data_IF_072976484505
#
_entry.id   IF_072976484505
#
_cell.length_a   1.000
_cell.length_b   1.000
_cell.length_c   1.000
_cell.angle_alpha   90.00
_cell.angle_beta   90.00
_cell.angle_gamma   90.00
#
_symmetry.space_group_name_H-M   'P 1'
#
loop_
_entity.id
_entity.type
_entity.pdbx_description
1 polymer ?
#
# COMPACT_ATOMS: atom_id res chain seq x y z
N UNK A 1 44.24 11.99 4.68
CA UNK A 1 45.02 11.98 6.37
C UNK A 1 45.72 10.71 6.56
N UNK A 2 46.94 11.33 7.01
CA UNK A 2 47.82 10.18 7.44
C UNK A 2 47.29 9.94 9.27
N UNK A 3 47.07 8.72 9.49
CA UNK A 3 47.13 8.35 11.10
C UNK A 3 48.14 9.57 12.13
N UNK A 4 47.98 9.99 13.00
CA UNK A 4 48.21 10.85 13.99
C UNK A 4 49.31 10.28 14.52
N UNK A 5 49.21 8.65 15.08
CA UNK A 5 49.61 7.70 15.51
C UNK A 5 50.13 6.29 14.42
N UNK A 6 51.39 6.92 14.36
CA UNK A 6 52.12 5.12 13.69
C UNK A 6 51.74 3.97 14.28
N UNK A 7 51.31 3.08 13.72
CA UNK A 7 50.70 1.78 13.69
C UNK A 7 51.93 0.38 13.66
N UNK A 8 52.88 0.85 14.73
CA UNK A 8 53.96 0.62 14.79
C UNK A 8 54.01 -0.83 15.61
N UNK A 9 52.93 -1.12 16.23
CA UNK A 9 52.50 -2.38 16.30
C UNK A 9 51.87 -3.75 15.18
N UNK A 10 52.32 -3.04 14.57
CA UNK A 10 51.94 -3.92 13.44
C UNK A 10 53.72 -3.98 12.39
N UNK A 11 54.39 -3.08 12.53
CA UNK A 11 55.83 -3.43 11.60
C UNK A 11 56.70 -4.41 12.22
N UNK A 12 56.77 -5.18 11.72
CA UNK A 12 57.26 -6.63 11.78
C UNK A 12 56.57 -7.51 12.05
N UNK A 13 55.24 -7.90 12.65
CA UNK A 13 54.41 -8.69 12.50
C UNK A 13 53.92 -9.42 11.16
N UNK A 14 54.04 -10.62 11.47
CA UNK A 14 54.17 -11.63 10.34
C UNK A 14 52.61 -11.75 9.78
N UNK A 15 52.25 -10.91 8.87
CA UNK A 15 50.65 -10.60 8.17
C UNK A 15 50.36 -12.32 7.16
N UNK A 16 51.94 -12.95 7.23
CA UNK A 16 50.87 -14.16 6.38
C UNK A 16 50.94 -15.47 7.15
N UNK A 17 51.17 -15.15 8.97
CA UNK A 17 50.49 -15.91 9.50
C UNK A 17 48.92 -16.29 9.31
N UNK A 18 48.06 -15.46 9.24
CA UNK A 18 46.70 -15.52 8.26
C UNK A 18 46.79 -15.91 6.74
N UNK A 19 46.11 -16.91 6.60
CA UNK A 19 46.17 -17.35 5.29
C UNK A 19 45.40 -16.47 4.44
N UNK A 20 44.43 -15.65 5.06
CA UNK A 20 43.52 -14.96 4.67
C UNK A 20 44.15 -13.63 3.80
N UNK A 21 44.93 -13.27 4.51
CA UNK A 21 45.83 -11.56 4.77
C UNK A 21 46.86 -12.69 3.51
N UNK A 22 47.74 -13.33 3.43
CA UNK A 22 48.47 -13.93 2.69
C UNK A 22 47.70 -14.26 1.13
N UNK A 23 46.94 -15.20 1.03
CA UNK A 23 45.77 -14.95 -0.05
C UNK A 23 45.35 -13.64 -0.77
N UNK A 24 44.86 -12.57 -0.21
CA UNK A 24 44.50 -11.43 -0.67
C UNK A 24 45.75 -10.87 -1.06
N UNK A 25 46.76 -11.12 -0.96
CA UNK A 25 48.19 -10.06 -1.80
C UNK A 25 48.96 -10.94 -3.17
N UNK A 26 48.32 -12.59 -2.43
CA UNK A 26 48.40 -13.47 -3.95
C UNK A 26 47.73 -12.90 -5.26
N UNK A 27 46.59 -12.88 -4.67
CA UNK A 27 45.38 -13.07 -5.69
C UNK A 27 45.80 -11.23 -6.43
N UNK A 28 45.59 -10.07 -5.44
CA UNK A 28 46.24 -8.89 -6.01
C UNK A 28 47.31 -8.77 -7.02
N UNK A 29 48.44 -9.64 -6.95
CA UNK A 29 49.91 -9.64 -7.69
C UNK A 29 49.06 -10.67 -8.68
N UNK A 30 48.09 -11.48 -8.53
CA UNK A 30 48.12 -12.74 -9.74
C UNK A 30 47.08 -11.64 -10.54
N UNK A 31 46.22 -10.85 -10.09
CA UNK A 31 45.35 -9.89 -11.07
C UNK A 31 45.78 -9.11 -11.41
N UNK A 32 46.92 -8.39 -10.83
CA UNK A 32 47.06 -7.01 -11.27
C UNK A 32 46.39 -6.11 -10.77
N UNK A 33 45.38 -6.13 -9.77
CA UNK A 33 44.18 -5.58 -9.40
C UNK A 33 43.98 -5.51 -8.08
N UNK A 34 43.13 -4.29 -7.56
CA UNK A 34 43.20 -3.82 -6.20
C UNK A 34 42.05 -5.45 -5.71
N UNK A 35 42.22 -5.77 -4.45
CA UNK A 35 41.13 -7.20 -4.09
C UNK A 35 41.38 -6.77 -2.34
N UNK A 36 40.26 -7.54 -1.73
CA UNK A 36 39.81 -7.46 -0.92
C UNK A 36 40.37 -8.47 0.01
N UNK A 37 40.54 -8.77 1.18
CA UNK A 37 40.15 -10.37 1.62
C UNK A 37 38.61 -10.44 2.42
N UNK A 38 38.71 -11.50 2.65
CA UNK A 38 37.79 -12.17 3.22
C UNK A 38 37.72 -11.98 5.17
N UNK A 39 37.29 -11.77 5.72
CA UNK A 39 36.62 -11.28 7.02
C UNK A 39 38.21 -12.08 7.70
N UNK A 40 38.76 -11.08 8.54
CA UNK A 40 39.92 -11.05 9.12
C UNK A 40 39.79 -10.62 10.65
N UNK A 41 40.98 -11.23 11.66
CA UNK A 41 40.17 -11.22 12.94
C UNK A 41 41.78 -9.58 12.99
N UNK A 42 41.89 -8.63 13.56
CA UNK A 42 42.25 -7.45 13.24
C UNK A 42 43.53 -7.92 14.84
N UNK A 43 44.53 -7.73 14.52
CA UNK A 43 45.76 -7.42 15.54
C UNK A 43 45.67 -6.59 17.18
N UNK A 44 44.85 -5.61 16.62
CA UNK A 44 44.10 -4.45 17.38
C UNK A 44 42.94 -4.71 17.89
N UNK A 45 42.12 -6.01 17.98
CA UNK A 45 41.10 -6.04 18.09
C UNK A 45 39.88 -6.02 16.94
N UNK A 46 38.83 -7.27 17.31
CA UNK A 46 38.05 -6.71 16.05
C UNK A 46 37.53 -7.48 15.20
N UNK A 47 36.81 -7.48 14.08
CA UNK A 47 36.72 -8.01 12.91
C UNK A 47 36.69 -6.59 11.87
N UNK A 48 37.54 -7.41 10.46
CA UNK A 48 37.38 -6.47 9.42
C UNK A 48 38.20 -6.71 8.35
N UNK A 49 38.77 -6.36 7.12
CA UNK A 49 39.23 -6.91 5.76
C UNK A 49 40.59 -5.73 5.47
N UNK A 50 41.24 -6.78 5.08
CA UNK A 50 42.38 -5.96 4.21
C UNK A 50 42.40 -5.26 2.96
N UNK A 51 42.41 -4.32 2.17
CA UNK A 51 42.77 -4.35 0.77
C UNK A 51 43.88 -4.20 0.23
N UNK A 52 44.26 -4.79 -0.48
CA UNK A 52 45.15 -5.15 -1.37
C UNK A 52 45.37 -4.25 -2.38
N UNK A 53 46.48 -2.90 -2.37
CA UNK A 53 46.69 -2.44 -4.10
C UNK A 53 47.99 -3.11 -4.56
N UNK A 54 48.30 -4.25 -5.20
CA UNK A 54 49.95 -3.93 -5.82
C UNK A 54 49.93 -2.83 -6.70
N UNK A 55 51.53 -2.97 -6.63
CA UNK A 55 52.39 -1.42 -6.84
C UNK A 55 53.51 -1.99 -8.24
N UNK A 56 53.66 -1.59 -9.07
CA UNK A 56 54.09 -1.89 -10.36
C UNK A 56 55.26 -1.10 -10.75
N UNK A 57 56.59 -1.05 -11.10
CA UNK A 57 56.91 0.30 -11.85
C UNK A 57 56.81 0.47 -13.14
N UNK A 58 57.22 1.40 -13.76
CA UNK A 58 56.57 1.55 -15.54
C UNK A 58 57.38 0.55 -16.62
N UNK A 59 58.23 -0.12 -15.99
CA UNK A 59 58.27 -1.56 -16.37
C UNK A 59 57.30 -2.74 -16.43
N UNK A 60 56.62 -2.38 -15.78
CA UNK A 60 55.55 -3.66 -15.17
C UNK A 60 56.08 -4.62 -14.59
N UNK A 61 57.19 -4.34 -13.88
CA UNK A 61 57.67 -5.02 -13.13
C UNK A 61 56.75 -4.74 -10.96
N UNK A 62 56.77 -6.08 -10.88
CA UNK A 62 56.17 -5.69 -9.25
C UNK A 62 57.40 -5.25 -8.32
N UNK A 63 57.28 -4.18 -7.81
CA UNK A 63 57.49 -3.31 -6.87
C UNK A 63 56.83 -3.79 -5.16
N UNK A 64 55.99 -4.35 -4.88
CA UNK A 64 55.53 -4.59 -3.86
C UNK A 64 54.12 -4.59 -3.62
N UNK A 65 53.46 -4.49 -3.04
CA UNK A 65 51.96 -4.01 -2.57
C UNK A 65 51.55 -3.10 -1.29
N UNK A 66 51.07 -2.37 -1.50
CA UNK A 66 49.99 -1.42 -0.57
C UNK A 66 48.81 -1.99 0.26
N UNK A 67 48.52 -2.14 1.37
CA UNK A 67 47.69 -3.01 2.39
C UNK A 67 47.13 -2.01 3.27
N UNK A 68 45.81 -2.25 3.17
CA UNK A 68 45.16 -1.02 4.09
C UNK A 68 43.91 -2.01 4.95
N UNK A 69 44.30 -1.66 6.03
CA UNK A 69 43.05 -2.65 7.38
C UNK A 69 42.13 -1.75 7.32
N UNK A 70 40.64 -2.29 7.52
CA UNK A 70 39.17 -1.67 7.84
C UNK A 70 38.96 -2.26 8.86
N UNK A 71 38.24 -1.62 10.17
CA UNK A 71 37.53 -2.84 10.70
C UNK A 71 36.16 -1.98 10.36
N UNK A 72 35.18 -3.34 10.33
CA UNK A 72 33.72 -3.27 9.48
C UNK A 72 33.01 -2.34 10.26
N UNK A 73 32.77 -2.21 11.86
CA UNK A 73 31.98 -1.51 12.40
C UNK A 73 32.28 0.17 11.86
N UNK A 74 33.27 0.62 12.17
CA UNK A 74 34.34 2.08 11.94
C UNK A 74 33.83 2.39 10.68
N UNK A 75 33.87 1.81 9.62
CA UNK A 75 34.14 2.02 8.42
C UNK A 75 32.56 1.84 8.00
N UNK A 76 31.99 0.97 8.23
CA UNK A 76 30.26 1.37 8.14
C UNK A 76 29.43 2.46 8.12
N UNK A 77 29.88 2.40 10.01
CA UNK A 77 29.54 3.71 10.64
C UNK A 77 29.80 5.09 9.75
N UNK A 78 30.88 5.25 9.43
CA UNK A 78 31.54 6.19 8.72
C UNK A 78 30.59 6.27 7.88
N UNK A 79 30.34 5.50 6.55
CA UNK A 79 29.16 5.71 5.24
C UNK A 79 28.00 5.82 5.54
N UNK A 80 27.67 4.89 6.31
CA UNK A 80 26.22 4.68 6.38
C UNK A 80 25.65 5.72 7.82
N UNK A 81 26.27 6.58 8.83
CA UNK A 81 25.60 7.58 10.27
C UNK A 81 24.48 8.06 9.17
N UNK A 82 24.64 8.76 8.27
CA UNK A 82 23.76 9.64 7.72
C UNK A 82 22.75 8.86 6.65
N UNK A 83 23.09 7.71 6.25
CA UNK A 83 22.72 7.19 5.22
C UNK A 83 21.50 6.68 5.41
N UNK A 84 20.12 7.15 5.12
CA UNK A 84 18.65 6.07 5.51
C UNK A 84 18.57 5.83 6.86
N UNK A 85 18.48 6.78 7.80
CA UNK A 85 18.26 7.03 9.23
C UNK A 85 17.10 5.91 10.04
N UNK A 86 15.93 5.78 8.41
CA UNK A 86 14.71 5.38 9.17
C UNK A 86 15.03 3.76 8.60
N UNK A 87 15.83 3.25 8.58
CA UNK A 87 16.10 2.00 7.45
C UNK A 87 17.03 0.85 8.82
N UNK A 88 16.90 -0.25 9.15
CA UNK A 88 17.79 -1.38 9.77
C UNK A 88 18.74 -1.42 8.39
N UNK A 89 19.97 -1.84 8.74
CA UNK A 89 20.52 -2.73 7.97
C UNK A 89 21.62 -3.13 8.33
N UNK A 90 21.70 -4.79 7.99
CA UNK A 90 22.30 -6.23 8.13
C UNK A 90 23.41 -6.23 6.72
N UNK A 91 24.68 -6.39 6.99
CA UNK A 91 25.53 -6.91 5.83
C UNK A 91 26.27 -8.20 6.05
N UNK A 92 26.44 -9.01 5.25
CA UNK A 92 26.65 -10.17 5.37
C UNK A 92 27.87 -10.60 4.40
N UNK A 93 29.19 -11.29 4.75
CA UNK A 93 29.38 -12.11 4.01
C UNK A 93 29.60 -13.38 3.84
N UNK A 94 28.95 -13.90 2.89
CA UNK A 94 28.01 -15.33 2.84
C UNK A 94 26.87 -15.49 3.88
N UNK A 95 26.93 -16.04 4.80
CA UNK A 95 26.18 -16.29 5.77
C UNK A 95 26.82 -15.89 7.50
N UNK A 96 27.75 -14.97 7.42
CA UNK A 96 28.23 -14.35 8.29
C UNK A 96 27.79 -12.62 8.39
N UNK A 97 27.37 -12.75 9.31
CA UNK A 97 27.13 -11.00 9.94
C UNK A 97 28.27 -10.45 10.12
N UNK A 98 28.39 -9.32 9.35
CA UNK A 98 29.48 -8.50 9.35
C UNK A 98 29.56 -7.10 10.39
N UNK A 99 28.19 -6.92 9.89
CA UNK A 99 27.77 -5.66 10.49
C UNK A 99 26.20 -5.42 10.52
N UNK A 100 25.41 -4.89 11.47
CA UNK A 100 24.02 -4.33 12.11
C UNK A 100 24.32 -3.06 12.14
N UNK A 101 22.43 -2.06 11.91
CA UNK A 101 22.34 -0.97 12.72
C UNK A 101 20.74 -1.54 12.53
N UNK A 102 20.09 -1.30 13.77
CA UNK A 102 18.64 -0.94 13.83
C UNK A 102 18.14 0.17 14.70
N UNK A 103 18.17 1.00 13.84
CA UNK A 103 17.43 1.76 14.62
C UNK A 103 16.19 1.68 15.33
N UNK A 104 16.07 1.88 16.66
CA UNK A 104 14.50 1.75 17.25
C UNK A 104 13.66 0.41 17.51
N UNK A 105 13.08 0.35 17.21
CA UNK A 105 12.08 -1.26 17.79
C UNK A 105 12.38 -1.59 16.51
N UNK A 106 12.86 -3.56 16.51
CA UNK A 106 12.86 -4.48 15.89
C UNK A 106 12.24 -4.64 14.71
N UNK A 107 12.85 -4.10 13.69
CA UNK A 107 12.31 -4.17 12.22
C UNK A 107 11.84 -5.39 11.57
N UNK A 108 10.42 -6.19 12.43
CA UNK A 108 10.41 -7.54 12.15
C UNK A 108 9.26 -7.49 10.82
N UNK A 109 9.89 -6.64 9.83
CA UNK A 109 8.80 -6.21 8.66
C UNK A 109 9.71 -7.37 7.30
N UNK A 110 9.64 -8.38 7.55
CA UNK A 110 10.37 -9.85 6.50
C UNK A 110 9.93 -9.32 5.34
N UNK A 111 8.21 -9.32 4.91
CA UNK A 111 8.20 -8.57 3.71
C UNK A 111 8.29 -7.73 2.84
N UNK A 112 8.80 -6.31 3.78
CA UNK A 112 9.67 -5.26 2.87
C UNK A 112 11.05 -5.55 3.32
N UNK A 113 11.73 -6.30 3.58
CA UNK A 113 13.15 -6.78 3.66
C UNK A 113 13.79 -6.77 1.84
N UNK A 114 14.52 -5.67 1.40
CA UNK A 114 15.37 -5.90 0.37
C UNK A 114 16.44 -6.01 0.44
N UNK A 115 16.74 -7.18 -0.59
CA UNK A 115 18.55 -7.95 -0.29
C UNK A 115 18.95 -7.57 -1.84
N UNK A 116 20.11 -7.04 -1.98
CA UNK A 116 21.09 -6.78 -2.98
C UNK A 116 22.64 -7.46 -2.71
N UNK A 117 23.59 -8.38 -3.59
CA UNK A 117 24.50 -8.84 -3.39
C UNK A 117 25.57 -7.70 -4.11
N UNK A 118 26.59 -7.06 -3.50
CA UNK A 118 27.75 -6.33 -3.91
C UNK A 118 28.94 -7.26 -4.11
N UNK A 119 29.09 -7.55 -5.47
CA UNK A 119 30.44 -8.03 -5.38
C UNK A 119 31.53 -6.91 -6.07
N UNK A 120 32.89 -7.47 -4.96
CA UNK A 120 33.93 -6.65 -5.06
C UNK A 120 35.05 -7.39 -5.02
N UNK A 121 35.99 -7.28 -5.72
CA UNK A 121 37.37 -8.10 -6.41
C UNK A 121 37.76 -8.61 -4.99
N UNK A 122 37.62 -9.87 -4.61
CA UNK A 122 37.89 -10.89 -3.79
C UNK A 122 36.96 -11.73 -2.53
N UNK A 123 36.02 -10.17 -2.31
CA UNK A 123 34.60 -10.87 -1.37
C UNK A 123 33.56 -10.28 -2.28
N UNK A 124 32.47 -10.96 -1.46
CA UNK A 124 31.46 -10.84 -2.04
C UNK A 124 30.36 -10.56 -0.64
N UNK A 125 29.59 -9.51 -0.65
CA UNK A 125 28.67 -8.67 0.62
C UNK A 125 27.25 -8.84 -0.27
N UNK A 126 26.51 -9.61 0.48
CA UNK A 126 25.05 -9.16 1.00
C UNK A 126 24.80 -8.32 2.06
N UNK A 127 23.68 -7.07 1.05
CA UNK A 127 23.61 -6.48 1.79
C UNK A 127 22.14 -6.52 2.45
N UNK A 128 21.62 -5.94 3.20
CA UNK A 128 19.80 -6.26 3.82
C UNK A 128 19.43 -5.29 4.39
N UNK A 129 18.50 -4.79 3.79
CA UNK A 129 17.81 -3.11 4.11
C UNK A 129 16.30 -3.79 4.51
N UNK A 130 15.82 -3.25 5.29
CA UNK A 130 14.41 -3.50 5.86
C UNK A 130 14.28 -1.85 6.67
N UNK A 131 12.45 -1.37 6.02
CA UNK A 131 12.43 0.00 6.99
C UNK A 131 12.52 -0.33 8.22
N UNK A 132 12.25 0.53 8.71
CA UNK A 132 11.80 0.79 10.15
C UNK A 132 10.21 0.50 10.60
N UNK A 133 9.59 0.22 11.85
CA UNK A 133 8.35 -0.06 11.84
C UNK A 133 7.36 1.96 12.40
N UNK A 134 9.02 2.35 12.51
CA UNK A 134 7.90 4.15 12.71
C UNK A 134 8.11 4.43 10.94
N UNK A 135 8.95 4.07 10.15
CA UNK A 135 8.64 4.48 8.96
C UNK A 135 7.47 3.98 8.51
N UNK A 136 6.89 2.92 8.39
CA UNK A 136 6.09 1.84 7.96
C UNK A 136 4.52 2.83 8.88
N UNK A 137 4.82 3.29 10.17
CA UNK A 137 3.89 3.90 10.68
C UNK A 137 3.51 5.19 9.79
N UNK A 138 4.39 5.73 9.58
CA UNK A 138 4.41 7.33 8.96
C UNK A 138 3.75 6.99 7.77
N UNK A 139 4.27 5.88 7.00
CA UNK A 139 3.73 5.60 5.63
C UNK A 139 2.32 5.17 5.43
N UNK A 140 1.75 4.45 7.01
CA UNK A 140 0.31 4.45 6.93
C UNK A 140 -0.59 5.40 6.76
N UNK A 141 -1.08 5.53 5.82
CA UNK A 141 -1.55 6.63 5.05
C UNK A 141 -3.15 6.27 5.29
N UNK A 142 -4.19 7.51 5.99
CA UNK A 142 -5.64 7.09 6.40
C UNK A 142 -6.80 6.31 5.41
N UNK A 143 -5.87 6.68 4.22
CA UNK A 143 -6.73 6.07 2.61
C UNK A 143 -7.60 5.27 2.93
N UNK A 144 -7.41 4.27 4.13
CA UNK A 144 -8.45 2.59 3.18
C UNK A 144 -9.45 2.93 4.33
N UNK A 145 -9.58 3.56 5.00
CA UNK A 145 -10.38 4.00 6.09
C UNK A 145 -11.76 5.13 5.41
N UNK A 146 -11.13 6.14 4.75
CA UNK A 146 -11.59 6.95 4.01
C UNK A 146 -12.60 6.73 2.95
N UNK A 147 -11.70 5.20 2.37
CA UNK A 147 -12.47 4.88 1.20
C UNK A 147 -13.54 3.47 1.39
N UNK A 148 -13.58 3.13 2.63
CA UNK A 148 -14.66 2.67 3.55
C UNK A 148 -15.92 3.29 3.99
N UNK A 149 -15.51 4.12 4.75
CA UNK A 149 -16.89 5.29 4.89
C UNK A 149 -17.35 5.92 3.57
N UNK A 150 -16.69 6.11 2.40
CA UNK A 150 -17.35 6.70 1.17
C UNK A 150 -18.20 5.11 0.50
N UNK A 151 -17.66 3.86 0.72
CA UNK A 151 -18.29 2.41 0.54
C UNK A 151 -19.57 2.25 1.20
N UNK A 152 -19.31 2.83 2.57
CA UNK A 152 -20.69 2.59 2.73
C UNK A 152 -22.04 3.65 2.68
N UNK A 153 -21.51 4.66 2.87
CA UNK A 153 -22.32 5.80 2.28
C UNK A 153 -22.95 6.34 1.06
N UNK A 154 -22.13 5.53 -0.13
CA UNK A 154 -22.88 5.18 -0.95
C UNK A 154 -23.81 3.95 -0.70
N UNK A 155 -23.27 2.84 -0.17
CA UNK A 155 -24.16 2.37 0.01
C UNK A 155 -25.41 2.07 0.76
N UNK A 156 -25.90 2.94 1.28
CA UNK A 156 -26.32 3.42 2.45
C UNK A 156 -27.44 4.54 1.39
N UNK A 157 -26.84 5.41 0.94
CA UNK A 157 -27.70 6.05 -0.30
C UNK A 157 -28.23 5.25 -1.62
N UNK A 158 -27.75 4.50 -1.82
CA UNK A 158 -28.43 3.42 -3.09
C UNK A 158 -29.51 2.73 -2.53
N UNK A 159 -29.31 2.08 -1.26
CA UNK A 159 -30.38 0.95 -0.60
C UNK A 159 -31.78 2.41 -0.26
N UNK A 160 -31.49 3.31 0.54
CA UNK A 160 -32.81 4.24 0.47
C UNK A 160 -33.08 4.72 -0.80
N UNK A 161 -32.57 4.94 -1.62
CA UNK A 161 -33.02 5.48 -3.19
C UNK A 161 -33.73 4.00 -4.21
N UNK A 162 -33.66 3.14 -3.76
CA UNK A 162 -34.02 1.92 -3.88
C UNK A 162 -35.28 1.78 -3.16
N UNK A 163 -35.15 1.97 -1.73
CA UNK A 163 -36.72 1.63 -1.06
C UNK A 163 -37.53 2.79 -1.35
N UNK A 164 -37.20 4.08 -2.03
CA UNK A 164 -37.84 4.99 -1.95
C UNK A 164 -38.72 5.14 -3.40
N UNK A 165 -38.12 4.36 -4.32
CA UNK A 165 -38.34 4.27 -5.68
C UNK A 165 -39.61 3.04 -5.47
N UNK A 166 -39.52 2.50 -4.59
CA UNK A 166 -40.56 0.76 -4.61
C UNK A 166 -41.12 1.44 -3.55
N UNK A 167 -41.15 2.25 -2.75
CA UNK A 167 -42.23 3.11 -1.99
C UNK A 167 -43.61 3.96 -3.27
N UNK A 168 -42.61 4.81 -4.39
CA UNK A 168 -43.19 5.34 -4.75
C UNK A 168 -44.02 4.67 -5.70
N UNK A 169 -43.52 2.99 -6.55
CA UNK A 169 -44.40 2.55 -7.33
C UNK A 169 -45.50 1.64 -6.73
N UNK A 170 -45.38 1.20 -5.04
CA UNK A 170 -46.34 0.56 -4.60
C UNK A 170 -47.22 1.86 -4.58
N UNK A 171 -47.50 3.05 -3.83
CA UNK A 171 -48.41 3.81 -3.93
C UNK A 171 -48.79 4.12 -5.29
N UNK A 172 -48.36 4.33 -6.42
CA UNK A 172 -48.82 4.38 -7.68
C UNK A 172 -49.81 3.53 -8.27
N UNK A 173 -49.75 2.53 -7.77
CA UNK A 173 -50.28 1.13 -8.09
C UNK A 173 -51.93 1.17 -6.88
N UNK A 174 -51.55 1.76 -5.70
CA UNK A 174 -52.97 1.79 -4.78
C UNK A 174 -53.73 2.89 -5.25
N UNK A 175 -52.91 4.04 -5.82
CA UNK A 175 -54.00 5.10 -6.14
C UNK A 175 -54.27 4.94 -7.57
N UNK A 176 -54.23 4.44 -8.84
CA UNK A 176 -54.62 3.88 -9.70
C UNK A 176 -55.58 2.68 -9.71
N UNK A 177 -55.44 1.96 -8.44
CA UNK A 177 -57.18 1.58 -7.99
C UNK A 177 -58.09 1.88 -7.68
N UNK A 178 -57.67 2.48 -6.59
CA UNK A 178 -58.85 3.99 -5.89
C UNK A 178 -59.21 4.76 -7.11
N UNK A 179 -58.58 5.10 -7.81
CA UNK A 179 -59.07 6.23 -8.60
C UNK A 179 -59.71 5.70 -10.04
N UNK A 180 -59.84 4.28 -10.04
CA UNK A 180 -60.74 3.20 -11.36
C UNK A 180 -61.99 3.08 -10.62
N UNK A 181 -61.89 2.72 -9.24
CA UNK A 181 -63.16 2.24 -8.29
C UNK A 181 -64.06 3.33 -8.38
N UNK A 182 -62.99 4.55 -7.81
CA UNK A 182 -64.23 5.97 -7.64
C UNK A 182 -64.86 6.61 -8.86
N UNK A 183 -64.32 6.12 -9.91
CA UNK A 183 -64.55 6.36 -11.60
C UNK A 183 -66.15 5.65 -11.64
N UNK A 184 -65.82 4.10 -11.44
CA UNK A 184 -66.65 3.28 -11.49
C UNK A 184 -68.33 3.82 -10.78
N UNK A 185 -68.21 4.19 -9.24
CA UNK A 185 -69.27 4.42 -8.95
C UNK A 185 -69.76 6.02 -9.22
N UNK A 186 -69.09 6.89 -9.62
CA UNK A 186 -69.51 7.77 -10.05
C UNK A 186 -70.31 7.77 -11.43
N UNK A 187 -70.11 6.37 -12.16
CA UNK A 187 -70.62 6.37 -13.47
C UNK A 187 -72.04 5.70 -12.67
N UNK A 188 -71.73 4.27 -12.18
CA UNK A 188 -73.24 4.62 -12.03
C UNK A 188 -74.50 4.78 -10.67
N UNK A 189 -73.61 6.26 -9.47
CA UNK A 189 -74.79 6.82 -9.15
C UNK A 189 -75.16 8.01 -10.58
N UNK A 190 -74.48 8.62 -11.06
CA UNK A 190 -74.64 8.92 -12.71
C UNK A 190 -76.05 8.84 -13.48
N UNK A 191 -75.73 7.56 -13.37
CA UNK A 191 -77.02 6.47 -14.58
C UNK A 191 -78.42 6.10 -13.39
N UNK A 192 -77.41 5.99 -12.09
CA UNK A 192 -79.06 6.02 -11.56
C UNK A 192 -79.90 7.35 -11.16
N UNK A 193 -79.05 8.51 -10.94
CA UNK A 193 -80.08 9.55 -11.05
C UNK A 193 -80.49 10.47 -12.33
N UNK A 194 -79.87 9.98 -13.98
CA UNK A 194 -80.40 9.95 -14.92
C UNK A 194 -81.59 9.46 -14.90
N UNK A 195 -81.58 8.01 -14.69
CA UNK A 195 -83.21 6.90 -14.65
C UNK A 195 -84.15 7.80 -13.78
N UNK A 196 -83.60 8.47 -12.57
CA UNK A 196 -84.77 8.91 -11.62
C UNK A 196 -85.60 9.84 -12.17
N UNK A 197 -84.25 10.72 -12.88
CA UNK A 197 -85.56 12.10 -13.72
C UNK A 197 -85.98 11.72 -14.70
N UNK A 198 -85.79 11.01 -15.79
CA UNK A 198 -86.18 10.32 -16.84
C UNK A 198 -88.08 10.01 -16.37
N UNK A 199 -88.14 9.00 -15.63
CA UNK A 199 -89.02 8.38 -14.64
C UNK A 199 -90.07 9.56 -14.01
N UNK A 200 -88.83 10.42 -13.48
CA UNK A 200 -90.16 11.88 -12.98
C UNK A 200 -90.38 12.78 -13.61
N UNK A 201 -89.40 13.15 -15.02
CA UNK A 201 -90.69 14.08 -16.46
C UNK A 201 -91.18 12.97 -17.15
N UNK A 202 -91.13 11.84 -17.21
CA UNK A 202 -92.70 11.00 -17.55
C UNK A 202 -93.74 10.70 -16.90
N UNK A 203 -92.90 10.96 -15.51
CA UNK A 203 -95.01 10.94 -14.74
C UNK A 203 -95.55 12.30 -14.79
N UNK A 204 -94.30 13.45 -14.70
CA UNK A 204 -95.13 14.88 -14.47
C UNK A 204 -95.74 14.50 -15.87
N UNK A 205 -95.26 14.53 -17.31
CA UNK A 205 -95.37 14.96 -18.41
C UNK A 205 -97.33 13.70 -18.39
N UNK A 206 -97.40 12.52 -17.82
CA UNK A 206 -98.66 11.96 -17.61
C UNK A 206 -99.70 12.55 -17.02
N UNK A 207 -99.32 13.42 -15.61
CA UNK A 207 -99.82 13.84 -14.85
C UNK A 207 -100.49 15.24 -15.82
N UNK A 208 -99.58 16.00 -16.41
CA UNK A 208 -100.25 16.94 -17.39
C UNK A 208 -101.14 16.66 -18.12
N UNK A 209 -101.58 15.50 -19.17
CA UNK A 209 -102.16 14.63 -19.78
C UNK A 209 -103.29 14.75 -19.26
N UNK A 210 -103.22 13.84 -18.48
CA UNK A 210 -104.48 13.46 -17.44
C UNK A 210 -105.44 14.64 -17.04
N UNK A 211 -104.29 15.74 -16.30
CA UNK A 211 -105.28 16.90 -16.03
C UNK A 211 -106.04 17.92 -17.49
N UNK A 212 -105.63 17.50 -18.55
CA UNK A 212 -105.67 18.37 -19.83
C UNK A 212 -106.58 17.61 -20.10
N UNK A 213 -107.02 16.12 -20.25
CA UNK A 213 -108.05 15.05 -20.52
C UNK A 213 -109.48 15.44 -19.71
N UNK A 214 -109.09 15.32 -17.87
CA UNK A 214 -110.30 15.65 -17.45
C UNK A 214 -110.68 17.37 -17.56
N UNK A 215 -109.97 18.18 -18.24
CA UNK A 215 -110.72 19.47 -18.62
C UNK A 215 -111.43 19.39 -19.81
N UNK A 216 -111.09 18.68 -20.50
CA UNK A 216 -111.82 19.05 -21.90
C UNK A 216 -112.93 18.12 -21.85
N UNK A 217 -113.43 16.86 -20.58
CA UNK A 217 -114.02 16.10 -20.60
C UNK A 217 -115.30 16.94 -19.70
N UNK A 218 -115.09 17.68 -18.75
CA UNK A 218 -115.68 19.18 -18.16
C UNK A 218 -116.23 20.31 -18.66
N UNK A 219 -116.49 19.70 -20.39
CA UNK A 219 -117.43 21.15 -20.81
C UNK A 219 -118.16 20.37 -21.79
#
# INVERSE_FOLDING_TARGET
MIPPQLNESILGADIHQQERIASAFQAARQQRAVTCSRTIEIAQGGQGFIVVLPLYADDHTFVGAVGGVFQYQELFDLFLTHAAPNFSLRIFEEDVEIYRREPGAKSHAAQWRHERLLPLPGISWRVEVTPTLDLLASLRSSLPGMTFVFGLLTSVLVSFMGRSLQQVKQHARENSAITLALRQEMQVRLAAEQELQAARDHLELRVRRRTEELTVLNK
#
